data_IF_002794875395
#
_entry.id   IF_002794875395
#
_cell.length_a   1.000
_cell.length_b   1.000
_cell.length_c   1.000
_cell.angle_alpha   90.00
_cell.angle_beta   90.00
_cell.angle_gamma   90.00
#
_symmetry.space_group_name_H-M   'P 1'
#
loop_
_entity.id
_entity.type
_entity.pdbx_description
1 polymer ?
#
# COMPACT_ATOMS: atom_id res chain seq x y z
N UNK A 1 -8.35 6.07 -1.30
CA UNK A 1 -8.96 4.73 -0.85
C UNK A 1 -7.97 3.97 -1.07
N UNK A 2 -8.27 3.27 -0.18
CA UNK A 2 -7.70 1.95 -0.16
C UNK A 2 -8.35 0.36 0.03
N UNK A 3 -8.05 -0.71 -0.05
CA UNK A 3 -9.11 -1.76 0.56
C UNK A 3 -7.51 -3.24 -0.04
N UNK A 4 -8.54 -4.36 0.03
CA UNK A 4 -7.36 -5.43 -0.69
C UNK A 4 -8.23 -6.25 -1.94
N UNK A 5 -7.48 -6.25 -2.61
CA UNK A 5 -8.01 -6.75 -4.02
C UNK A 5 -6.91 -8.23 -4.44
N UNK A 6 -8.17 -9.17 -5.11
CA UNK A 6 -7.27 -10.53 -5.40
C UNK A 6 -7.05 -10.50 -6.91
N UNK A 7 -6.78 -9.75 -7.68
CA UNK A 7 -6.84 -9.69 -9.11
C UNK A 7 -5.36 -9.12 -9.53
N UNK A 8 -5.03 -9.95 -10.73
CA UNK A 8 -3.73 -9.81 -10.53
C UNK A 8 -3.43 -8.56 -11.66
N UNK A 9 -5.16 -8.42 -12.27
CA UNK A 9 -5.08 -6.94 -13.22
C UNK A 9 -5.60 -5.95 -12.41
N UNK A 10 -6.20 -5.78 -11.50
CA UNK A 10 -6.11 -4.56 -10.88
C UNK A 10 -5.40 -2.82 -11.23
N UNK A 11 -6.54 -2.37 -11.49
CA UNK A 11 -6.18 -1.41 -12.62
C UNK A 11 -4.51 -0.11 -11.33
N UNK A 12 -3.33 -0.16 -12.66
CA UNK A 12 -2.22 0.64 -11.92
C UNK A 12 -1.98 1.28 -12.54
N UNK A 13 -1.16 2.22 -12.21
CA UNK A 13 -0.51 3.33 -13.17
C UNK A 13 0.52 3.09 -13.06
N UNK A 14 0.66 3.61 -14.30
CA UNK A 14 2.64 3.94 -14.86
C UNK A 14 3.04 4.38 -14.00
N UNK A 15 4.64 3.97 -13.34
CA UNK A 15 5.48 4.78 -12.27
C UNK A 15 5.17 5.07 -10.80
N UNK A 16 3.65 4.43 -10.37
CA UNK A 16 3.55 4.03 -9.28
C UNK A 16 4.36 2.71 -8.19
N UNK A 17 4.08 2.97 -6.99
CA UNK A 17 5.03 2.01 -6.16
C UNK A 17 5.52 0.81 -6.94
N UNK A 18 4.40 -0.34 -6.78
CA UNK A 18 4.37 -1.12 -7.43
C UNK A 18 3.23 -1.66 -8.24
N UNK A 19 3.55 -2.10 -9.49
CA UNK A 19 2.00 -2.43 -10.39
C UNK A 19 1.81 -3.98 -10.35
N UNK A 20 2.33 -4.49 -9.71
CA UNK A 20 2.20 -6.20 -10.22
C UNK A 20 1.29 -6.76 -8.53
N UNK A 21 0.97 -7.52 -9.10
CA UNK A 21 0.06 -8.33 -7.45
C UNK A 21 1.09 -9.67 -6.87
N UNK A 22 1.40 -9.55 -5.71
CA UNK A 22 2.95 -9.92 -5.31
C UNK A 22 2.46 -11.84 -4.15
N UNK A 23 0.85 -11.78 -4.54
CA UNK A 23 0.41 -12.82 -3.32
C UNK A 23 -1.23 -13.56 -3.81
N UNK A 24 -2.02 -13.68 -3.10
CA UNK A 24 -3.25 -14.08 -2.95
C UNK A 24 -4.01 -12.85 -2.84
N UNK A 25 -4.02 -12.11 -1.86
CA UNK A 25 -4.42 -10.57 -1.69
C UNK A 25 -3.39 -9.91 -1.38
N UNK A 26 -3.84 -8.38 -2.25
CA UNK A 26 -2.50 -7.16 -2.19
C UNK A 26 -3.51 -6.01 -1.84
N UNK A 27 -2.73 -5.04 -0.95
CA UNK A 27 -3.56 -3.64 -0.69
C UNK A 27 -3.62 -3.06 -1.86
N UNK A 28 -4.66 -2.27 -2.39
CA UNK A 28 -4.31 -0.91 -3.24
C UNK A 28 -4.68 -0.09 -2.54
N UNK A 29 -3.91 0.91 -3.37
CA UNK A 29 -3.96 2.49 -2.61
C UNK A 29 -4.67 3.46 -4.34
N UNK A 30 -5.23 3.88 -4.18
CA UNK A 30 -6.01 4.97 -5.36
C UNK A 30 -5.95 6.20 -4.90
N UNK A 31 -5.68 7.28 -5.74
CA UNK A 31 -6.52 8.43 -5.86
C UNK A 31 -6.87 8.49 -7.04
N UNK A 32 -7.98 8.87 -7.08
CA UNK A 32 -9.07 9.53 -7.93
C UNK A 32 -9.07 11.51 -8.34
N UNK A 33 -9.97 11.36 -9.57
CA UNK A 33 -9.74 13.00 -9.52
C UNK A 33 -11.05 13.20 -8.63
N UNK A 34 -10.89 14.25 -8.48
CA UNK A 34 -12.58 14.95 -7.60
C UNK A 34 -13.76 14.57 -8.18
N UNK A 35 -13.68 14.55 -9.65
CA UNK A 35 -15.27 13.63 -9.92
C UNK A 35 -15.18 12.73 -9.84
N UNK A 36 -14.71 11.78 -9.63
CA UNK A 36 -14.24 10.47 -9.18
C UNK A 36 -14.58 10.01 -10.93
N UNK A 37 -14.00 10.46 -11.40
CA UNK A 37 -14.11 9.89 -13.41
C UNK A 37 -12.89 9.27 -13.79
N UNK A 38 -11.56 9.72 -13.10
CA UNK A 38 -10.31 8.90 -13.31
C UNK A 38 -9.81 8.79 -12.87
N UNK A 39 -9.13 7.84 -12.61
CA UNK A 39 -7.74 7.28 -11.61
C UNK A 39 -6.31 8.32 -12.06
N UNK A 40 -5.74 8.45 -11.23
CA UNK A 40 -4.51 9.68 -11.14
C UNK A 40 -3.49 8.59 -10.71
N UNK A 41 -3.38 8.23 -9.68
CA UNK A 41 -1.93 7.00 -9.37
C UNK A 41 -2.71 6.00 -8.80
N UNK A 42 -2.94 4.95 -8.62
CA UNK A 42 -2.94 3.29 -8.51
C UNK A 42 -1.41 2.65 -8.27
N UNK A 43 -2.01 1.80 -6.96
CA UNK A 43 -0.63 0.77 -6.41
C UNK A 43 -1.20 -0.06 -5.81
N UNK A 44 -0.37 -1.85 -6.02
CA UNK A 44 -0.39 -2.28 -4.69
C UNK A 44 0.86 -1.91 -3.84
N UNK A 45 0.75 -2.84 -2.57
CA UNK A 45 1.29 -3.28 -1.69
C UNK A 45 1.24 -4.01 -1.42
N UNK A 46 2.20 -4.91 -1.01
CA UNK A 46 1.86 -6.56 -0.49
C UNK A 46 3.04 -7.61 -0.61
N UNK A 47 3.15 -8.21 -0.21
CA UNK A 47 4.33 -9.30 -0.58
C UNK A 47 3.76 -11.11 -1.09
N UNK A 48 3.55 -12.21 -0.60
CA UNK A 48 3.90 -13.10 -0.69
C UNK A 48 2.63 -14.08 -0.32
N UNK A 49 1.72 -12.96 0.55
CA UNK A 49 0.54 -14.07 1.17
C UNK A 49 -0.34 -13.25 1.06
N UNK A 50 -1.30 -13.24 1.89
CA UNK A 50 -2.72 -12.35 1.81
C UNK A 50 -2.21 -11.20 2.94
N UNK A 51 -2.54 -10.12 2.08
CA UNK A 51 -2.65 -8.30 2.82
C UNK A 51 -3.60 -7.50 2.76
N UNK A 52 -4.22 -7.09 3.98
CA UNK A 52 -5.11 -6.18 3.97
C UNK A 52 -5.46 -4.65 4.73
N UNK A 53 -5.75 -4.04 3.73
CA UNK A 53 -5.82 -2.61 3.51
C UNK A 53 -6.74 -1.86 4.34
N UNK A 54 -6.89 -1.57 5.61
CA UNK A 54 -7.83 -1.80 6.64
C UNK A 54 -8.75 -0.08 6.71
N UNK A 55 -7.73 1.20 6.71
CA UNK A 55 -7.49 2.50 6.52
C UNK A 55 -7.21 2.97 6.24
N UNK A 56 -7.07 4.79 6.01
CA UNK A 56 -6.43 5.27 5.00
C UNK A 56 -6.50 6.56 5.74
N UNK A 57 -5.88 7.51 5.99
CA UNK A 57 -5.76 8.78 6.39
C UNK A 57 -4.75 10.25 5.41
N UNK A 58 -5.03 10.74 5.80
CA UNK A 58 -4.36 11.91 5.23
C UNK A 58 -3.62 13.41 5.94
N UNK A 59 -2.84 13.38 6.00
CA UNK A 59 -2.39 14.83 6.17
C UNK A 59 -2.26 16.21 5.53
N UNK A 60 -2.21 17.23 5.92
CA UNK A 60 -2.04 18.75 5.42
C UNK A 60 -0.66 18.47 4.53
N UNK A 61 0.45 17.62 4.57
CA UNK A 61 1.23 17.84 3.40
C UNK A 61 0.94 16.89 2.18
N UNK A 62 -0.41 16.38 2.49
CA UNK A 62 -0.58 15.72 1.22
C UNK A 62 -0.42 14.18 1.43
N UNK A 63 0.75 13.93 2.40
CA UNK A 63 1.05 12.56 2.51
C UNK A 63 0.13 11.37 3.16
N UNK A 64 -0.35 9.96 2.85
CA UNK A 64 -1.17 9.44 2.82
C UNK A 64 -0.38 8.07 3.74
N UNK A 65 -1.18 7.81 4.34
CA UNK A 65 -1.28 7.25 5.91
C UNK A 65 -2.24 5.20 5.58
N UNK A 66 -1.58 4.99 5.26
CA UNK A 66 -2.39 3.30 5.28
C UNK A 66 -2.01 2.34 6.45
N UNK A 67 -2.74 1.88 6.76
CA UNK A 67 -2.79 1.01 8.35
C UNK A 67 -3.83 -0.63 7.57
N UNK A 68 -3.21 -1.42 8.47
CA UNK A 68 -3.70 -2.74 7.83
C UNK A 68 -2.84 -3.55 8.81
N UNK A 69 -3.28 -4.81 7.86
CA UNK A 69 -2.78 -6.08 8.11
C UNK A 69 -1.47 -7.08 7.66
N UNK A 70 -0.53 -7.88 7.59
CA UNK A 70 0.07 -8.30 6.41
C UNK A 70 0.19 -9.74 7.37
N UNK A 71 0.43 -11.03 6.26
CA UNK A 71 0.64 -12.09 6.74
C UNK A 71 1.84 -12.70 5.79
N UNK A 72 2.44 -11.31 4.80
CA UNK A 72 3.44 -11.44 4.15
C UNK A 72 5.08 -11.67 5.03
N UNK A 73 5.64 -12.17 4.72
CA UNK A 73 7.22 -12.67 5.33
C UNK A 73 7.65 -11.67 4.87
N UNK A 74 7.48 -11.67 3.43
CA UNK A 74 8.37 -10.66 2.42
C UNK A 74 7.55 -9.21 2.30
N UNK A 75 6.69 -8.66 3.27
CA UNK A 75 6.20 -7.35 2.86
C UNK A 75 7.01 -6.06 2.94
N UNK A 76 6.65 -5.35 2.03
CA UNK A 76 7.40 -4.09 1.85
C UNK A 76 7.98 -3.06 2.85
N UNK A 77 9.27 -3.43 3.05
CA UNK A 77 8.84 -2.44 4.18
C UNK A 77 10.61 -1.23 3.69
N UNK A 78 10.68 -0.24 4.64
CA UNK A 78 11.72 0.34 4.21
C UNK A 78 12.77 1.11 5.36
N UNK A 79 14.37 1.19 4.96
CA UNK A 79 15.14 1.13 5.88
C UNK A 79 14.61 2.76 7.27
N UNK A 80 14.79 1.82 8.04
CA UNK A 80 14.32 2.53 9.27
C UNK A 80 12.92 2.53 10.10
N UNK A 81 12.33 1.75 9.31
CA UNK A 81 10.82 1.24 9.60
C UNK A 81 11.20 0.48 11.39
N UNK A 82 9.77 0.97 11.71
CA UNK A 82 10.13 0.13 13.42
C UNK A 82 10.21 -1.40 13.41
N UNK A 83 9.53 -1.67 13.06
CA UNK A 83 10.00 -3.22 12.58
C UNK A 83 10.45 -3.83 10.93
N UNK A 84 11.05 -4.95 10.70
CA UNK A 84 10.76 -5.13 9.33
C UNK A 84 11.27 -6.98 9.69
N UNK A 85 10.99 -7.61 10.25
CA UNK A 85 10.49 -8.80 10.70
C UNK A 85 8.99 -9.46 10.74
N UNK A 86 8.74 -10.39 10.13
CA UNK A 86 7.37 -11.10 10.12
C UNK A 86 7.08 -12.20 11.31
N UNK A 87 6.53 -12.08 12.17
CA UNK A 87 6.06 -12.94 13.36
C UNK A 87 5.24 -13.96 13.28
N UNK A 88 5.04 -14.65 12.09
CA UNK A 88 4.30 -15.77 11.63
C UNK A 88 2.72 -16.10 12.13
N UNK A 89 2.21 -15.04 12.19
CA UNK A 89 0.81 -14.76 11.94
C UNK A 89 0.18 -13.73 11.08
N UNK A 90 -0.25 -12.66 12.09
CA UNK A 90 -0.39 -11.77 11.32
C UNK A 90 0.14 -10.54 12.05
N UNK A 91 1.20 -9.63 10.69
CA UNK A 91 1.64 -8.11 11.81
C UNK A 91 0.71 -6.98 11.33
N UNK A 92 0.68 -6.09 11.94
CA UNK A 92 -0.36 -4.48 11.94
C UNK A 92 0.88 -3.38 11.45
N UNK A 93 0.52 -3.32 10.09
CA UNK A 93 1.49 -2.20 9.20
C UNK A 93 0.93 -1.00 9.04
N UNK A 94 1.74 0.28 9.29
CA UNK A 94 1.67 1.40 8.74
C UNK A 94 2.40 1.98 7.87
N UNK A 95 1.85 2.28 6.47
CA UNK A 95 2.87 2.45 5.23
C UNK A 95 2.27 3.83 5.08
N UNK A 96 3.89 4.76 5.00
CA UNK A 96 3.49 6.11 4.72
C UNK A 96 3.71 5.86 3.19
N UNK A 97 2.68 6.52 2.26
CA UNK A 97 2.91 6.97 0.73
C UNK A 97 3.11 8.75 0.69
N UNK A 98 3.73 9.75 -0.21
CA UNK A 98 3.54 10.84 -0.92
C UNK A 98 2.37 11.36 -1.44
N UNK A 99 2.02 12.32 -1.85
CA UNK A 99 0.99 12.61 -2.21
C UNK A 99 0.77 12.15 -3.63
N UNK A 100 1.63 11.73 -3.83
CA UNK A 100 1.68 11.33 -5.48
C UNK A 100 1.62 9.26 -5.23
N UNK A 101 1.37 8.80 -4.42
CA UNK A 101 1.61 7.38 -4.13
C UNK A 101 3.16 6.85 -4.50
N UNK A 102 4.00 7.37 -3.77
CA UNK A 102 5.49 7.11 -4.42
C UNK A 102 5.64 6.86 -2.79
N UNK A 103 6.83 6.33 -2.83
CA UNK A 103 7.62 5.93 -1.46
C UNK A 103 8.41 6.86 -1.15
N UNK A 104 8.17 7.88 -0.34
CA UNK A 104 9.51 8.47 0.24
C UNK A 104 10.08 7.81 1.12
N UNK A 105 11.02 7.28 0.91
CA UNK A 105 12.61 6.73 1.52
C UNK A 105 12.32 6.60 3.08
N UNK A 106 11.68 7.45 4.07
CA UNK A 106 11.75 8.15 5.08
C UNK A 106 10.91 8.61 6.14
N UNK A 107 9.71 7.08 6.47
CA UNK A 107 9.25 7.12 7.92
C UNK A 107 9.41 6.32 9.01
N UNK A 108 9.88 7.00 10.08
CA UNK A 108 9.78 6.68 11.30
C UNK A 108 8.64 6.06 11.97
#
# INVERSE_FOLDING_TARGET
MTGTTHSTDFPTTAGACDTSSHGDGNVFVSKLNSGLTSLLVSTFQGGSRSDYGNSIAIDAGGNVYVIGETESPNFPTTDGAYETSYHRCEDVFVSRFNANLSVDKTSK
#
